data_IF_009441286003
#
_entry.id   IF_009441286003
#
_cell.length_a   1.000
_cell.length_b   1.000
_cell.length_c   1.000
_cell.angle_alpha   90.00
_cell.angle_beta   90.00
_cell.angle_gamma   90.00
#
_symmetry.space_group_name_H-M   'P 1'
#
loop_
_entity.id
_entity.type
_entity.pdbx_description
1 polymer ?
#
# COMPACT_ATOMS: atom_id res chain seq x y z
N UNK A 1 12.69 -3.21 -39.78
CA UNK A 1 12.90 -3.77 -37.93
C UNK A 1 12.93 -2.35 -37.41
N UNK A 2 12.21 -1.32 -37.47
CA UNK A 2 12.34 0.32 -36.52
C UNK A 2 13.50 0.05 -35.27
N UNK A 3 14.50 -0.07 -35.31
CA UNK A 3 15.27 0.60 -34.03
C UNK A 3 14.68 1.27 -33.25
N UNK A 4 14.13 0.76 -31.77
CA UNK A 4 14.04 1.65 -31.16
C UNK A 4 15.14 2.76 -30.82
N UNK A 5 14.42 4.01 -30.97
CA UNK A 5 15.36 5.32 -30.84
C UNK A 5 16.48 5.36 -29.23
N UNK A 6 16.79 5.68 -29.20
CA UNK A 6 17.78 6.44 -28.15
C UNK A 6 16.76 6.81 -26.63
N UNK A 7 15.80 7.41 -27.56
CA UNK A 7 14.87 8.33 -26.50
C UNK A 7 13.50 7.44 -26.14
N UNK A 8 13.64 5.92 -26.31
CA UNK A 8 12.69 4.99 -25.92
C UNK A 8 13.41 4.29 -24.90
N UNK A 9 14.67 4.03 -24.51
CA UNK A 9 15.42 3.75 -23.67
C UNK A 9 15.86 4.66 -22.58
N UNK A 10 15.77 6.06 -23.16
CA UNK A 10 16.34 7.02 -21.64
C UNK A 10 14.85 6.66 -21.22
N UNK A 11 13.59 6.58 -21.82
CA UNK A 11 11.87 6.41 -21.12
C UNK A 11 11.80 5.33 -20.22
N UNK A 12 12.72 4.22 -20.66
CA UNK A 12 12.39 2.76 -19.97
C UNK A 12 13.27 2.92 -18.54
N UNK A 13 14.58 4.05 -19.46
CA UNK A 13 15.56 3.92 -17.92
C UNK A 13 15.26 4.94 -16.70
N UNK A 14 13.97 5.89 -17.27
CA UNK A 14 14.01 6.64 -16.24
C UNK A 14 12.69 5.91 -15.68
N UNK A 15 11.35 5.07 -16.23
CA UNK A 15 10.48 4.38 -15.65
C UNK A 15 11.39 3.21 -14.75
N UNK A 16 12.09 2.85 -14.90
CA UNK A 16 12.85 2.09 -14.31
C UNK A 16 13.85 2.34 -13.11
N UNK A 17 14.48 3.34 -13.58
CA UNK A 17 15.38 4.04 -12.90
C UNK A 17 14.71 5.11 -11.52
N UNK A 18 14.02 5.67 -11.84
CA UNK A 18 13.75 6.45 -10.79
C UNK A 18 12.82 5.55 -9.41
N UNK A 19 12.44 4.59 -9.10
CA UNK A 19 11.82 3.37 -8.48
C UNK A 19 12.80 3.29 -7.45
N UNK A 20 14.38 2.63 -8.53
CA UNK A 20 14.82 1.97 -7.84
C UNK A 20 15.50 3.04 -6.93
N UNK A 21 15.82 4.39 -7.51
CA UNK A 21 16.42 5.53 -6.62
C UNK A 21 15.30 5.34 -5.45
N UNK A 22 14.26 5.64 -5.04
CA UNK A 22 13.33 5.60 -4.41
C UNK A 22 13.72 4.71 -3.21
N UNK A 23 13.92 3.63 -3.81
CA UNK A 23 13.95 1.88 -3.07
C UNK A 23 15.06 1.94 -2.20
N UNK A 24 16.56 2.62 -3.09
CA UNK A 24 17.67 2.17 -2.11
C UNK A 24 17.71 3.13 -0.64
N UNK A 25 16.73 4.27 -0.57
CA UNK A 25 16.70 5.14 0.48
C UNK A 25 15.85 4.11 1.57
N UNK A 26 17.00 3.23 2.72
CA UNK A 26 16.48 2.61 4.05
C UNK A 26 15.65 3.50 4.56
N UNK A 27 14.69 3.52 5.71
CA UNK A 27 14.07 3.96 6.62
C UNK A 27 14.83 4.71 7.37
N UNK A 28 14.44 6.08 7.99
CA UNK A 28 15.34 6.73 8.94
C UNK A 28 15.52 5.89 10.34
N UNK A 29 16.66 6.40 11.04
CA UNK A 29 16.35 5.25 12.13
C UNK A 29 15.55 6.19 13.43
N UNK A 30 14.92 5.61 14.22
CA UNK A 30 14.41 6.18 15.37
C UNK A 30 12.23 5.98 15.56
N UNK A 31 11.90 6.29 16.36
CA UNK A 31 10.61 6.10 16.34
C UNK A 31 9.95 6.70 15.05
N UNK A 32 9.06 6.06 14.75
CA UNK A 32 7.87 5.79 13.86
C UNK A 32 7.44 7.34 13.29
N UNK A 33 7.67 8.30 12.75
CA UNK A 33 7.32 9.20 12.01
C UNK A 33 5.89 9.20 11.66
N UNK A 34 5.49 8.91 11.46
CA UNK A 34 3.94 9.02 11.21
C UNK A 34 2.95 8.54 11.99
N UNK A 35 3.43 8.68 13.34
CA UNK A 35 2.08 8.62 14.62
C UNK A 35 2.34 7.16 15.30
N UNK A 36 0.90 7.24 16.34
CA UNK A 36 1.13 6.10 17.04
C UNK A 36 0.50 4.48 16.34
N UNK A 37 0.87 3.34 17.17
CA UNK A 37 0.63 2.03 16.33
C UNK A 37 -0.84 2.13 16.48
N UNK A 38 -1.77 1.70 14.92
CA UNK A 38 -2.86 1.71 15.13
C UNK A 38 -3.37 0.24 16.13
N UNK A 39 -4.33 0.70 16.64
CA UNK A 39 -5.27 -0.47 17.05
C UNK A 39 -5.48 -1.48 16.42
N UNK A 40 -5.32 -2.64 16.81
CA UNK A 40 -6.11 -4.04 16.62
C UNK A 40 -7.60 -3.91 15.93
N UNK A 41 -8.07 -4.38 14.57
CA UNK A 41 -9.75 -3.92 14.41
C UNK A 41 -10.42 -4.95 13.74
N UNK A 42 -11.44 -5.13 13.78
CA UNK A 42 -12.54 -6.22 13.67
C UNK A 42 -12.54 -6.08 12.01
N UNK A 43 -13.10 -6.97 11.41
CA UNK A 43 -12.85 -6.76 9.92
C UNK A 43 -14.38 -6.01 9.51
N UNK A 44 -15.95 -5.54 10.31
CA UNK A 44 -16.77 -4.58 9.90
C UNK A 44 -15.49 -3.20 10.20
N UNK A 45 -14.63 -2.45 11.25
CA UNK A 45 -14.25 -1.79 11.51
C UNK A 45 -13.04 -1.53 10.86
N UNK A 46 -12.47 -2.63 9.83
CA UNK A 46 -11.34 -2.11 9.10
C UNK A 46 -12.22 -1.96 7.71
N UNK A 47 -13.32 -2.05 7.26
CA UNK A 47 -14.26 -1.69 6.30
C UNK A 47 -14.91 -0.21 6.52
N UNK A 48 -14.98 0.00 7.27
CA UNK A 48 -15.46 1.33 7.51
C UNK A 48 -14.23 2.45 7.48
N UNK A 49 -13.18 1.98 8.71
CA UNK A 49 -12.02 2.68 7.80
C UNK A 49 -11.32 2.60 6.76
N UNK A 50 -11.48 1.62 5.99
CA UNK A 50 -11.53 2.28 4.50
C UNK A 50 -12.01 2.99 3.49
N UNK A 51 -13.46 3.09 3.85
CA UNK A 51 -14.27 4.09 3.31
C UNK A 51 -14.06 5.24 3.90
N UNK A 52 -13.62 5.44 5.21
CA UNK A 52 -13.60 6.68 5.71
C UNK A 52 -12.45 7.74 5.24
N UNK A 53 -10.99 6.78 5.40
CA UNK A 53 -9.93 6.82 4.52
C UNK A 53 -9.68 6.92 3.41
N UNK A 54 -10.54 7.72 2.38
CA UNK A 54 -10.42 6.72 1.33
C UNK A 54 -9.32 7.39 0.52
N UNK A 55 -9.08 8.88 0.45
CA UNK A 55 -8.27 9.48 0.17
C UNK A 55 -6.93 9.84 0.67
N UNK A 56 -7.69 9.48 1.99
CA UNK A 56 -6.21 9.88 2.96
C UNK A 56 -4.82 8.78 3.22
N UNK A 57 -3.72 9.69 2.94
CA UNK A 57 -2.79 9.21 2.73
C UNK A 57 -1.94 9.23 3.93
N UNK A 58 -2.15 9.97 4.81
CA UNK A 58 -1.74 10.44 6.15
C UNK A 58 -1.82 9.36 7.36
N UNK A 59 -1.00 9.04 7.87
CA UNK A 59 -1.12 8.37 9.16
C UNK A 59 -0.54 6.80 9.25
N UNK A 60 -1.15 5.87 9.71
CA UNK A 60 -0.36 4.22 9.80
C UNK A 60 -1.52 3.66 10.06
N UNK A 61 -1.60 2.39 9.10
CA UNK A 61 -2.45 1.65 8.75
C UNK A 61 -1.95 0.04 9.20
N UNK A 62 -2.87 -0.61 10.57
CA UNK A 62 -2.26 -1.64 11.12
C UNK A 62 -2.50 -2.75 10.09
N UNK A 63 -1.81 -4.11 10.05
CA UNK A 63 -2.14 -5.13 9.68
C UNK A 63 -3.41 -5.58 9.54
N UNK A 64 -4.16 -5.60 10.83
CA UNK A 64 -5.87 -6.08 10.59
C UNK A 64 -6.21 -4.82 9.77
N UNK A 65 -6.22 -4.13 9.56
CA UNK A 65 -7.01 -3.01 8.71
C UNK A 65 -6.62 -3.14 7.54
N UNK A 66 -5.30 -3.69 6.97
CA UNK A 66 -4.79 -3.87 5.50
C UNK A 66 -5.21 -4.95 5.20
N UNK A 67 -4.95 -5.83 5.94
CA UNK A 67 -5.75 -7.86 5.22
C UNK A 67 -7.30 -7.70 5.50
N UNK A 68 -8.01 -6.88 6.41
CA UNK A 68 -9.32 -6.86 6.48
C UNK A 68 -10.32 -6.28 5.15
N UNK A 69 -9.46 -4.95 4.70
CA UNK A 69 -9.73 -4.28 3.56
C UNK A 69 -9.60 -5.27 2.23
N UNK A 70 -8.24 -6.06 2.11
CA UNK A 70 -7.58 -6.55 1.25
C UNK A 70 -8.75 -7.89 0.76
N UNK A 71 -8.70 -8.46 1.91
CA UNK A 71 -9.84 -9.31 1.83
C UNK A 71 -11.70 -8.73 1.21
N UNK A 72 -11.95 -7.96 1.84
CA UNK A 72 -13.37 -7.35 1.32
C UNK A 72 -13.07 -6.42 -0.48
N UNK A 73 -12.24 -6.15 -0.25
CA UNK A 73 -11.78 -5.83 -1.78
C UNK A 73 -11.86 -7.28 -3.30
N UNK A 74 -10.80 -8.30 -2.30
CA UNK A 74 -11.01 -9.68 -2.94
C UNK A 74 -12.64 -9.52 -2.92
N UNK A 75 -13.32 -9.83 -2.06
CA UNK A 75 -14.75 -10.59 -2.04
C UNK A 75 -15.64 -9.84 -3.30
N UNK A 76 -15.38 -8.55 -3.02
CA UNK A 76 -16.60 -7.83 -4.20
C UNK A 76 -15.90 -7.63 -5.70
N UNK A 77 -14.74 -8.12 -5.82
CA UNK A 77 -13.71 -8.35 -6.87
C UNK A 77 -14.60 -9.65 -7.84
N UNK A 78 -14.67 -10.77 -6.92
CA UNK A 78 -15.00 -11.99 -7.19
C UNK A 78 -16.59 -11.66 -7.44
N UNK A 79 -17.50 -10.90 -7.05
CA UNK A 79 -18.92 -10.84 -7.01
C UNK A 79 -19.36 -10.12 -8.23
N UNK A 80 -18.29 -9.42 -9.09
CA UNK A 80 -18.37 -7.99 -9.91
C UNK A 80 -17.89 -9.23 -11.28
N UNK A 81 -16.68 -10.28 -10.67
CA UNK A 81 -16.49 -10.92 -12.29
C UNK A 81 -17.83 -12.15 -12.69
N UNK A 82 -18.49 -12.22 -11.18
CA UNK A 82 -19.93 -13.02 -11.64
C UNK A 82 -21.02 -12.45 -12.25
N UNK A 83 -21.23 -11.22 -11.89
CA UNK A 83 -22.31 -10.14 -12.54
C UNK A 83 -21.78 -9.72 -13.92
N UNK A 84 -20.59 -9.66 -14.25
CA UNK A 84 -20.04 -9.54 -15.56
C UNK A 84 -20.47 -10.76 -16.54
N UNK A 85 -19.96 -11.79 -16.15
CA UNK A 85 -20.40 -12.91 -16.42
C UNK A 85 -21.52 -13.27 -17.23
N UNK A 86 -22.26 -13.13 -15.94
CA UNK A 86 -23.82 -13.05 -16.41
C UNK A 86 -24.53 -11.82 -16.87
N UNK A 87 -23.88 -10.86 -17.07
CA UNK A 87 -24.65 -9.84 -17.93
C UNK A 87 -23.70 -9.80 -19.58
N UNK A 88 -22.75 -10.66 -19.99
CA UNK A 88 -21.69 -10.38 -20.66
C UNK A 88 -21.41 -9.33 -21.40
N UNK A 89 -20.58 -8.39 -20.29
CA UNK A 89 -20.01 -7.53 -20.29
C UNK A 89 -19.50 -7.11 -19.09
N UNK A 90 -18.08 -6.41 -19.27
CA UNK A 90 -17.31 -6.23 -17.95
C UNK A 90 -17.22 -4.48 -17.47
N UNK A 91 -18.62 -4.10 -17.22
CA UNK A 91 -18.98 -2.65 -16.99
C UNK A 91 -18.57 -2.64 -15.60
N UNK A 92 -19.20 -3.38 -14.88
CA UNK A 92 -19.22 -3.82 -13.66
C UNK A 92 -17.93 -3.87 -13.09
N UNK A 93 -16.68 -4.85 -13.14
CA UNK A 93 -15.49 -5.14 -12.91
C UNK A 93 -14.77 -3.78 -13.12
N UNK A 94 -15.01 -3.24 -14.09
CA UNK A 94 -14.39 -1.90 -14.31
C UNK A 94 -14.72 -0.66 -13.79
N UNK A 95 -15.77 -0.98 -13.10
CA UNK A 95 -16.01 0.64 -12.68
C UNK A 95 -15.37 0.09 -10.80
N UNK A 96 -15.58 -0.89 -10.71
CA UNK A 96 -15.29 -1.72 -9.25
C UNK A 96 -13.71 -1.48 -9.25
N UNK A 97 -12.92 -1.63 -10.28
CA UNK A 97 -11.51 -0.81 -10.25
C UNK A 97 -11.15 0.07 -10.21
N UNK A 98 -12.01 0.51 -10.66
CA UNK A 98 -11.53 2.26 -10.46
C UNK A 98 -11.74 3.04 -9.16
N UNK A 99 -13.01 2.67 -8.78
CA UNK A 99 -13.60 3.02 -7.47
C UNK A 99 -12.84 2.51 -6.38
N UNK A 100 -11.86 1.07 -6.24
CA UNK A 100 -11.03 0.80 -5.37
C UNK A 100 -9.80 1.51 -5.74
N UNK A 101 -9.25 1.76 -6.26
CA UNK A 101 -7.67 2.16 -6.89
C UNK A 101 -7.15 3.47 -6.27
N UNK A 102 -8.16 4.40 -5.89
CA UNK A 102 -7.51 5.61 -5.07
C UNK A 102 -7.52 4.78 -3.61
N UNK A 103 -8.33 4.34 -2.94
CA UNK A 103 -8.14 3.92 -1.72
C UNK A 103 -7.21 2.84 -1.51
N UNK A 104 -7.18 2.14 -2.28
CA UNK A 104 -6.37 0.63 -2.23
C UNK A 104 -4.59 1.81 -2.31
N UNK A 105 -4.56 2.31 -3.07
CA UNK A 105 -3.33 3.57 -3.05
C UNK A 105 -3.10 3.87 -1.58
N UNK A 106 -4.11 4.51 -1.07
CA UNK A 106 -3.83 5.42 0.20
C UNK A 106 -3.65 4.52 1.05
N UNK A 107 -4.51 3.08 1.14
CA UNK A 107 -4.14 2.13 2.35
C UNK A 107 -2.96 1.49 2.22
N UNK A 108 -2.58 1.08 1.00
CA UNK A 108 -0.87 0.43 1.10
C UNK A 108 0.49 1.77 1.04
N UNK A 109 -0.26 2.98 1.14
CA UNK A 109 1.07 3.99 1.44
C UNK A 109 0.78 4.42 3.41
N UNK A 110 -0.31 3.90 3.49
CA UNK A 110 -0.51 3.66 5.13
C UNK A 110 0.05 3.03 5.39
N UNK A 111 0.01 1.76 4.98
CA UNK A 111 0.64 0.53 4.97
C UNK A 111 2.29 0.46 5.49
N UNK A 112 2.89 0.94 4.60
CA UNK A 112 4.35 1.58 4.54
C UNK A 112 4.61 2.12 4.94
N UNK A 113 4.04 3.20 5.54
CA UNK A 113 4.38 4.08 7.37
C UNK A 113 3.94 3.31 8.25
N UNK A 114 3.41 2.44 8.63
CA UNK A 114 3.72 1.34 9.81
C UNK A 114 4.83 0.88 9.82
N UNK A 115 6.04 0.84 8.42
CA UNK A 115 7.60 0.24 9.06
C UNK A 115 8.06 1.25 8.33
N UNK A 116 7.79 2.51 8.70
CA UNK A 116 8.68 3.90 9.16
C UNK A 116 8.94 4.13 7.29
N UNK A 117 8.48 3.41 6.49
CA UNK A 117 9.16 3.96 4.96
C UNK A 117 7.89 4.61 4.38
N UNK A 118 8.34 5.35 2.97
CA UNK A 118 7.67 6.16 2.54
C UNK A 118 6.84 5.22 1.47
N UNK A 119 5.69 5.55 1.47
CA UNK A 119 4.48 5.66 0.31
C UNK A 119 4.79 5.24 -1.03
N UNK A 120 6.29 5.57 -1.55
CA UNK A 120 6.55 5.94 -2.64
C UNK A 120 7.17 4.20 -3.06
N UNK A 121 7.64 3.84 -1.93
CA UNK A 121 7.79 2.15 -1.85
C UNK A 121 7.00 1.29 -3.29
N UNK A 122 5.43 1.66 -2.71
CA UNK A 122 4.91 0.80 -3.45
C UNK A 122 4.55 1.17 -5.20
N UNK A 123 5.52 1.69 -5.66
CA UNK A 123 5.88 1.73 -7.30
C UNK A 123 6.63 0.43 -7.44
N UNK A 124 7.66 -0.02 -6.45
CA UNK A 124 7.96 -1.01 -7.03
C UNK A 124 7.13 -2.61 -7.14
N UNK A 125 6.05 -2.30 -7.13
CA UNK A 125 4.70 -3.23 -7.61
C UNK A 125 4.73 -3.33 -9.33
N UNK A 126 5.20 -2.37 -9.84
CA UNK A 126 5.54 -2.75 -11.73
C UNK A 126 6.68 -3.46 -11.68
N UNK A 127 7.77 -3.65 -10.59
CA UNK A 127 8.58 -4.43 -11.30
C UNK A 127 8.55 -5.68 -10.70
N UNK A 128 7.42 -6.53 -11.46
CA UNK A 128 7.20 -7.75 -11.49
C UNK A 128 8.28 -8.95 -11.63
N UNK A 129 8.55 -10.03 -11.11
CA UNK A 129 8.02 -10.58 -9.68
C UNK A 129 8.81 -9.82 -8.20
N UNK A 130 10.05 -9.47 -8.49
CA UNK A 130 10.73 -9.39 -7.74
C UNK A 130 10.37 -8.46 -6.52
N UNK A 131 10.07 -7.05 -6.93
CA UNK A 131 9.13 -6.10 -6.32
C UNK A 131 7.66 -6.44 -5.87
N UNK A 132 7.05 -7.04 -6.11
CA UNK A 132 5.54 -7.47 -5.44
C UNK A 132 5.90 -8.64 -4.53
N UNK A 133 7.09 -9.53 -3.99
CA UNK A 133 7.53 -9.82 -3.47
C UNK A 133 7.83 -9.47 -2.49
N UNK A 134 8.87 -8.50 -2.36
CA UNK A 134 9.54 -7.20 -1.57
C UNK A 134 8.41 -6.96 -0.86
N UNK A 135 7.68 -6.20 -1.59
CA UNK A 135 5.93 -5.37 -1.08
C UNK A 135 5.41 -6.18 -0.14
N UNK A 136 4.93 -7.46 -0.71
CA UNK A 136 4.53 -8.69 0.48
C UNK A 136 5.09 -9.15 1.44
N UNK A 137 6.11 -9.29 1.46
CA UNK A 137 7.08 -9.58 2.88
C UNK A 137 7.32 -7.86 3.53
N UNK A 138 7.04 -6.81 3.41
CA UNK A 138 6.55 -5.98 4.04
C UNK A 138 5.10 -5.55 4.83
N UNK A 139 4.31 -5.86 3.86
CA UNK A 139 3.36 -5.75 4.19
C UNK A 139 2.71 -6.87 5.46
N UNK A 140 3.36 -8.02 5.26
CA UNK A 140 3.51 -8.81 6.85
C UNK A 140 3.93 -8.52 7.29
N UNK A 141 5.57 -7.60 7.05
CA UNK A 141 6.47 -7.06 8.96
C UNK A 141 5.31 -6.54 9.98
N UNK A 142 5.97 -6.43 10.85
CA UNK A 142 5.50 -5.67 12.14
C UNK A 142 5.65 -4.49 12.28
N UNK A 143 4.62 -3.81 12.65
CA UNK A 143 4.56 -2.51 13.08
C UNK A 143 5.79 -1.85 13.61
N UNK A 144 6.92 -1.31 13.29
CA UNK A 144 7.56 -0.40 14.57
C UNK A 144 7.58 0.23 15.16
N UNK A 145 7.94 -0.15 16.60
CA UNK A 145 7.69 0.41 17.81
C UNK A 145 7.63 2.02 18.12
N UNK A 146 6.16 2.25 17.92
CA UNK A 146 6.42 3.50 18.44
C UNK A 146 6.81 3.94 19.80
N UNK A 147 8.18 4.58 20.10
CA UNK A 147 8.68 4.38 21.33
C UNK A 147 7.59 5.20 22.15
N UNK A 148 6.96 4.76 23.29
CA UNK A 148 6.20 5.75 24.14
C UNK A 148 6.49 6.55 24.39
N UNK A 149 6.02 7.79 24.72
CA UNK A 149 6.29 8.62 25.43
C UNK A 149 6.95 8.20 27.20
N UNK A 150 6.29 7.25 27.47
CA UNK A 150 6.03 7.05 28.26
C UNK A 150 8.12 6.16 28.44
N UNK A 151 8.63 5.80 27.30
CA UNK A 151 9.59 4.88 27.65
C UNK A 151 10.75 6.03 27.55
N UNK A 152 10.57 7.67 27.37
CA UNK A 152 11.00 8.54 27.41
C UNK A 152 11.15 9.12 28.37
N UNK A 153 10.26 9.44 28.81
CA UNK A 153 9.80 9.57 30.47
C UNK A 153 10.24 8.25 31.54
N UNK A 154 10.86 7.31 31.02
CA UNK A 154 11.57 6.29 31.89
C UNK A 154 12.81 6.17 32.00
N UNK A 155 13.46 7.12 30.78
CA UNK A 155 14.89 7.65 30.82
C UNK A 155 15.10 8.53 31.88
N UNK A 156 14.25 9.92 31.47
CA UNK A 156 14.22 10.94 32.47
C UNK A 156 14.04 10.97 33.88
N UNK A 157 13.94 9.77 34.30
CA UNK A 157 13.31 9.32 35.77
C UNK A 157 14.48 8.77 36.18
#
# INVERSE_FOLDING_TARGET
MGSLSIWHWLIVLIFLGLPLLFVLRGPPAGVNRFGDTPPSMNFGEAISSFFRNYVNFSGRAGRSEFWYSYLFIVIVAVLMAIVDVVLGNEISSSIWNLAVLLPTLAMTARRLHDINRSGWYQLLAGLFPIGTIALLVWYCKKSDETGSLNEIQRVFR
#
